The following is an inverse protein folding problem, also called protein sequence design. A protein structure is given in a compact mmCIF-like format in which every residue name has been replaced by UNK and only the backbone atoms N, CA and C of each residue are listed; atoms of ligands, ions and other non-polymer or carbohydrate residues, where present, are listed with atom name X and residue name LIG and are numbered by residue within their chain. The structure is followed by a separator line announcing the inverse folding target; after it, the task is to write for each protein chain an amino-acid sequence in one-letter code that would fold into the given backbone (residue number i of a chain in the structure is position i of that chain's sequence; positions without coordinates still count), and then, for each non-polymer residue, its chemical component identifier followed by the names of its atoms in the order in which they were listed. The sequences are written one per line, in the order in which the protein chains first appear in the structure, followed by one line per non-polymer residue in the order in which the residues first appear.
data_IF_397140356077
#
_entry.id   IF_397140356077
#
_cell.length_a   1.000
_cell.length_b   1.000
_cell.length_c   1.000
_cell.angle_alpha   90.00
_cell.angle_beta   90.00
_cell.angle_gamma   90.00
#
_symmetry.space_group_name_H-M   'P 1'
#
loop_
_entity.id
_entity.type
_entity.pdbx_description
1 polymer ?
#
# COMPACT_ATOMS: atom_id res chain seq x y z
N UNK A 1 38.33 -6.47 9.02
CA UNK A 1 37.35 -5.95 9.96
C UNK A 1 36.23 -6.63 10.31
N UNK A 2 36.08 -8.09 11.30
CA UNK A 2 35.19 -8.83 11.52
C UNK A 2 33.99 -7.64 12.17
N UNK A 3 32.64 -7.70 11.37
CA UNK A 3 31.63 -6.80 12.21
C UNK A 3 31.09 -7.90 13.32
N UNK A 4 30.73 -7.42 14.16
CA UNK A 4 30.40 -7.87 15.36
C UNK A 4 28.71 -7.81 14.93
N UNK A 5 27.93 -9.03 14.30
CA UNK A 5 26.88 -9.04 14.58
C UNK A 5 26.31 -8.80 15.89
N UNK A 6 25.19 -8.11 15.55
CA UNK A 6 24.16 -8.46 16.70
C UNK A 6 23.75 -9.89 17.30
N UNK A 7 24.12 -9.99 18.41
CA UNK A 7 23.60 -11.32 19.07
C UNK A 7 22.58 -10.85 19.90
N UNK A 8 21.16 -11.63 18.78
CA UNK A 8 20.14 -11.49 18.95
C UNK A 8 20.13 -12.80 20.21
N UNK A 9 19.64 -12.32 22.30
CA UNK A 9 19.95 -13.22 23.11
C UNK A 9 17.91 -14.05 22.89
N UNK A 10 18.25 -15.63 21.83
CA UNK A 10 17.16 -16.05 21.89
C UNK A 10 16.21 -16.29 23.53
N UNK A 11 15.51 -15.42 23.64
CA UNK A 11 14.44 -15.48 25.01
C UNK A 11 13.72 -16.65 24.17
N UNK A 12 13.88 -17.58 25.39
CA UNK A 12 13.31 -19.14 25.57
C UNK A 12 12.16 -18.98 25.00
N UNK A 13 11.20 -19.45 23.72
CA UNK A 13 10.00 -18.80 23.08
C UNK A 13 9.15 -19.46 24.20
N UNK A 14 8.29 -18.47 25.00
CA UNK A 14 7.35 -18.61 25.33
C UNK A 14 6.03 -19.27 25.20
N UNK A 15 6.06 -21.03 25.68
CA UNK A 15 5.30 -21.67 24.92
C UNK A 15 3.90 -21.66 25.40
N UNK A 16 3.48 -20.68 25.98
CA UNK A 16 2.16 -20.59 26.02
C UNK A 16 1.62 -19.87 24.94
N UNK A 17 1.33 -21.17 24.12
CA UNK A 17 0.35 -21.16 22.83
C UNK A 17 -1.80 -21.05 23.62
N UNK A 18 -1.89 -20.00 23.77
CA UNK A 18 -3.20 -19.71 23.59
C UNK A 18 -3.91 -20.34 22.33
N UNK A 19 -3.93 -21.29 22.67
CA UNK A 19 -5.25 -21.57 20.81
C UNK A 19 -6.05 -20.36 20.97
N UNK A 20 -6.44 -19.15 20.25
CA UNK A 20 -6.78 -18.24 20.09
C UNK A 20 -7.42 -19.15 19.11
N UNK A 21 -8.72 -19.32 19.25
CA UNK A 21 -10.30 -19.30 18.71
C UNK A 21 -10.68 -18.55 18.07
N UNK A 22 -10.26 -17.94 16.89
CA UNK A 22 -10.76 -17.34 16.34
C UNK A 22 -12.48 -17.48 16.05
N UNK A 23 -13.03 -16.54 16.18
CA UNK A 23 -14.60 -16.81 16.07
C UNK A 23 -14.35 -16.73 14.71
N UNK A 24 -15.14 -18.27 14.45
CA UNK A 24 -15.14 -18.61 13.04
C UNK A 24 -15.76 -17.10 12.33
N UNK A 25 -16.09 -17.06 10.98
CA UNK A 25 -16.20 -16.34 10.22
C UNK A 25 -17.72 -16.71 10.71
N UNK A 26 -18.10 -15.58 10.31
CA UNK A 26 -19.91 -15.35 10.78
C UNK A 26 -20.64 -15.60 9.54
N UNK A 27 -21.82 -16.89 9.36
CA UNK A 27 -22.37 -16.84 7.78
C UNK A 27 -23.67 -15.60 7.73
N UNK A 28 -23.35 -15.18 6.53
CA UNK A 28 -24.57 -14.12 6.16
C UNK A 28 -26.08 -14.68 6.63
N UNK A 29 -26.88 -13.59 6.83
CA UNK A 29 -28.05 -14.17 7.47
C UNK A 29 -28.92 -15.06 6.51
N UNK A 30 -29.01 -15.08 5.16
CA UNK A 30 -29.36 -16.23 4.23
C UNK A 30 -28.34 -15.81 2.97
N UNK A 31 -27.34 -17.14 3.12
CA UNK A 31 -26.57 -17.70 2.50
C UNK A 31 -26.98 -17.92 1.03
N UNK A 32 -28.03 -18.13 0.98
CA UNK A 32 -28.58 -18.67 -0.73
C UNK A 32 -29.01 -16.94 -1.53
N UNK A 33 -29.05 -16.24 -1.14
CA UNK A 33 -29.43 -14.94 -0.81
C UNK A 33 -27.92 -13.66 -1.48
N UNK A 34 -27.38 -14.05 -0.94
CA UNK A 34 -25.89 -13.79 -0.78
C UNK A 34 -25.30 -14.51 -1.77
N UNK A 35 -24.84 -15.71 -1.78
CA UNK A 35 -24.75 -16.18 -2.94
C UNK A 35 -25.66 -15.63 -4.51
N UNK A 36 -26.32 -15.72 -4.44
CA UNK A 36 -27.10 -15.07 -5.92
C UNK A 36 -26.99 -13.64 -5.93
N UNK A 37 -26.22 -13.08 -5.05
CA UNK A 37 -26.00 -11.36 -4.81
C UNK A 37 -24.85 -11.40 -5.32
N UNK A 38 -24.01 -12.10 -5.13
CA UNK A 38 -22.57 -12.14 -5.17
C UNK A 38 -22.20 -12.88 -6.78
N UNK A 39 -23.22 -13.80 -7.19
CA UNK A 39 -22.99 -13.96 -8.48
C UNK A 39 -22.95 -12.61 -9.11
N UNK A 40 -24.42 -12.07 -9.52
CA UNK A 40 -24.60 -10.96 -10.02
C UNK A 40 -23.58 -10.00 -10.16
N UNK A 41 -23.15 -9.62 -9.27
CA UNK A 41 -21.91 -8.69 -8.52
C UNK A 41 -20.61 -8.93 -9.49
N UNK A 42 -20.36 -10.36 -9.43
CA UNK A 42 -19.19 -10.60 -10.33
C UNK A 42 -19.06 -10.46 -11.77
N UNK A 43 -20.05 -11.09 -12.42
CA UNK A 43 -21.06 -10.47 -13.67
C UNK A 43 -20.52 -9.29 -13.82
N UNK A 44 -21.70 -8.32 -13.20
CA UNK A 44 -20.81 -6.92 -13.18
C UNK A 44 -19.69 -6.63 -13.02
N UNK A 45 -18.81 -6.78 -12.59
CA UNK A 45 -17.37 -6.97 -12.55
C UNK A 45 -16.73 -7.11 -13.38
N UNK A 46 -17.18 -8.65 -13.93
CA UNK A 46 -16.20 -9.20 -15.26
C UNK A 46 -16.22 -8.25 -16.36
N UNK A 47 -17.92 -7.54 -16.30
CA UNK A 47 -18.18 -6.80 -17.81
C UNK A 47 -17.68 -5.20 -17.90
N UNK A 48 -17.28 -5.12 -16.61
CA UNK A 48 -17.36 -3.54 -16.40
C UNK A 48 -15.60 -3.20 -16.76
N UNK A 49 -14.78 -4.23 -16.27
CA UNK A 49 -12.99 -4.98 -16.15
C UNK A 49 -13.03 -4.94 -18.26
N UNK A 50 -14.05 -5.77 -18.52
CA UNK A 50 -14.04 -5.95 -20.45
C UNK A 50 -14.22 -4.78 -20.89
N UNK A 51 -15.37 -3.75 -20.37
CA UNK A 51 -15.33 -2.48 -20.96
C UNK A 51 -14.30 -1.71 -20.95
N UNK A 52 -14.01 -1.19 -19.54
CA UNK A 52 -13.01 -0.67 -19.50
C UNK A 52 -11.18 -0.50 -19.23
N UNK A 53 -10.89 -1.86 -18.97
CA UNK A 53 -9.80 -2.14 -18.64
C UNK A 53 -8.87 -2.19 -20.17
N UNK A 54 -7.61 -1.23 -20.56
CA UNK A 54 -6.83 -2.12 -22.01
C UNK A 54 -5.61 -2.12 -21.59
N UNK A 55 -4.89 -3.42 -22.69
CA UNK A 55 -3.75 -3.41 -22.56
C UNK A 55 -3.94 -4.95 -21.26
N UNK A 56 -2.49 -5.18 -21.21
CA UNK A 56 -2.46 -6.16 -20.13
C UNK A 56 -1.19 -7.42 -20.67
N UNK A 57 -0.42 -7.93 -19.59
CA UNK A 57 0.24 -8.92 -20.37
C UNK A 57 0.02 -9.95 -20.46
N UNK A 58 -0.79 -10.15 -19.90
CA UNK A 58 -1.77 -11.87 -20.08
C UNK A 58 -3.06 -11.43 -20.42
N UNK A 59 -4.01 -12.40 -20.54
CA UNK A 59 -5.45 -12.45 -20.43
C UNK A 59 -5.97 -12.62 -19.24
N UNK A 60 -5.64 -12.40 -18.13
CA UNK A 60 -6.19 -12.41 -17.17
C UNK A 60 -7.20 -11.45 -16.37
N UNK A 61 -8.30 -11.46 -16.06
CA UNK A 61 -8.68 -10.41 -15.43
C UNK A 61 -8.44 -9.42 -13.79
N UNK A 62 -8.27 -8.40 -13.71
CA UNK A 62 -8.40 -7.91 -12.46
C UNK A 62 -9.07 -7.99 -11.77
N UNK A 63 -9.75 -8.48 -10.31
CA UNK A 63 -10.95 -8.01 -9.37
C UNK A 63 -10.48 -7.64 -8.49
N UNK A 64 -11.18 -6.92 -8.02
CA UNK A 64 -11.31 -6.03 -6.57
C UNK A 64 -12.34 -6.76 -5.62
N UNK A 65 -12.54 -7.15 -4.55
CA UNK A 65 -12.92 -8.31 -3.75
C UNK A 65 -12.93 -7.43 -2.76
N UNK A 66 -14.09 -6.86 -2.19
CA UNK A 66 -14.46 -6.05 -0.64
C UNK A 66 -14.38 -7.18 0.00
N UNK A 67 -14.27 -7.46 1.43
CA UNK A 67 -14.20 -8.13 2.82
C UNK A 67 -15.47 -7.43 3.16
N UNK A 68 -15.93 -7.91 4.21
CA UNK A 68 -16.39 -7.55 5.28
C UNK A 68 -16.22 -7.35 6.25
N UNK A 69 -16.27 -5.69 6.77
CA UNK A 69 -15.03 -5.40 8.26
C UNK A 69 -15.03 -6.18 9.11
N UNK A 70 -14.47 -6.33 9.84
CA UNK A 70 -14.42 -7.15 11.31
C UNK A 70 -13.81 -8.57 11.22
N UNK A 71 -13.68 -8.80 9.60
CA UNK A 71 -12.81 -10.20 9.45
C UNK A 71 -11.29 -9.77 9.10
N UNK A 72 -10.62 -10.18 10.50
CA UNK A 72 -8.95 -9.75 10.38
C UNK A 72 -8.49 -10.61 9.49
N UNK A 73 -8.61 -11.86 8.71
CA UNK A 73 -7.72 -12.89 7.89
C UNK A 73 -8.09 -12.62 6.81
N UNK A 74 -7.62 -12.44 5.70
CA UNK A 74 -8.21 -12.34 4.02
C UNK A 74 -7.63 -13.91 4.10
N UNK A 75 -8.59 -14.51 3.57
CA UNK A 75 -8.90 -15.95 3.33
C UNK A 75 -8.29 -16.41 2.16
N UNK A 76 -7.86 -17.47 1.87
CA UNK A 76 -7.01 -17.82 1.50
C UNK A 76 -7.35 -17.89 -0.15
N UNK A 77 -7.72 -16.99 -1.37
CA UNK A 77 -8.70 -16.95 -2.62
C UNK A 77 -7.28 -17.63 -2.85
N UNK A 78 -6.22 -17.67 -3.05
CA UNK A 78 -5.37 -18.69 -4.40
C UNK A 78 -5.41 -19.91 -3.90
N UNK A 79 -6.39 -20.23 -2.90
CA UNK A 79 -6.56 -21.76 -2.81
C UNK A 79 -7.60 -22.47 -4.03
N UNK A 80 -8.41 -21.05 -4.55
CA UNK A 80 -9.45 -21.60 -5.94
C UNK A 80 -8.27 -21.40 -7.24
N UNK A 81 -8.43 -22.47 -7.97
CA UNK A 81 -7.36 -22.37 -9.53
C UNK A 81 -7.76 -21.49 -9.93
N UNK A 82 -6.53 -20.95 -10.39
CA UNK A 82 -6.52 -19.74 -11.76
C UNK A 82 -6.92 -18.52 -10.91
N UNK A 83 -7.07 -18.66 -9.60
CA UNK A 83 -7.01 -16.73 -8.99
C UNK A 83 -5.46 -16.60 -8.03
N UNK A 84 -5.12 -15.75 -8.17
CA UNK A 84 -4.08 -15.37 -7.90
C UNK A 84 -3.74 -13.60 -7.43
N UNK A 85 -3.69 -14.11 -5.30
CA UNK A 85 -3.70 -12.56 -5.20
C UNK A 85 -2.59 -11.82 -5.19
N UNK A 86 -2.53 -10.57 -5.62
CA UNK A 86 -1.56 -9.53 -5.81
C UNK A 86 -1.46 -8.44 -5.05
N UNK A 87 -2.42 -7.70 -4.42
CA UNK A 87 -2.24 -6.88 -2.64
C UNK A 87 -3.68 -6.69 -2.78
N UNK A 88 -3.19 -6.67 -1.42
CA UNK A 88 -4.33 -6.12 -0.22
C UNK A 88 -4.27 -4.59 0.00
N UNK A 89 -4.94 -4.03 -0.29
CA UNK A 89 -4.96 -2.19 -0.69
C UNK A 89 -5.46 -1.57 1.31
N UNK A 90 -5.90 -2.46 2.08
CA UNK A 90 -6.47 -2.40 3.12
C UNK A 90 -6.90 -3.45 3.68
N UNK A 91 -7.87 -3.25 4.95
CA UNK A 91 -7.98 -3.92 5.83
C UNK A 91 -8.87 -5.08 5.20
N UNK A 92 -10.19 -4.26 3.83
CA UNK A 92 -11.31 -4.76 3.71
C UNK A 92 -11.03 -5.33 1.74
N UNK A 93 -10.42 -4.84 1.22
CA UNK A 93 -9.60 -5.16 -0.46
C UNK A 93 -8.39 -5.95 -0.54
N UNK A 94 -9.16 -6.65 -1.31
CA UNK A 94 -7.93 -7.58 -1.46
C UNK A 94 -8.19 -7.80 -3.51
N UNK A 95 -6.96 -7.64 -4.27
CA UNK A 95 -7.37 -7.86 -5.53
C UNK A 95 -6.07 -8.69 -5.58
N UNK A 96 -7.37 -9.46 -6.93
CA UNK A 96 -6.78 -10.76 -7.57
C UNK A 96 -6.21 -10.83 -8.93
N UNK A 97 -6.17 -11.49 -9.65
CA UNK A 97 -5.72 -12.13 -11.30
C UNK A 97 -6.68 -12.95 -11.20
N UNK A 98 -7.15 -13.05 -12.10
CA UNK A 98 -7.93 -14.54 -12.60
C UNK A 98 -8.14 -14.56 -13.67
N UNK A 99 -7.60 -16.21 -14.22
CA UNK A 99 -7.79 -16.38 -15.40
C UNK A 99 -9.70 -16.91 -15.72
N UNK A 100 -10.14 -17.01 -17.16
CA UNK A 100 -11.71 -17.35 -17.23
C UNK A 100 -11.83 -18.74 -16.80
N UNK A 101 -10.74 -19.59 -16.29
CA UNK A 101 -11.12 -21.17 -15.28
C UNK A 101 -11.29 -20.15 -14.39
N UNK A 102 -10.73 -19.55 -13.60
CA UNK A 102 -10.52 -19.31 -12.18
C UNK A 102 -12.15 -18.41 -12.24
N UNK A 103 -12.50 -17.72 -12.83
CA UNK A 103 -13.97 -16.99 -12.83
C UNK A 103 -15.21 -17.92 -12.87
N UNK A 104 -14.67 -18.86 -13.95
CA UNK A 104 -15.61 -20.00 -13.90
C UNK A 104 -15.77 -20.77 -12.75
N UNK A 105 -14.59 -20.99 -11.82
CA UNK A 105 -15.03 -21.65 -10.63
C UNK A 105 -15.42 -20.82 -9.68
N UNK A 106 -15.82 -19.65 -9.57
CA UNK A 106 -16.04 -18.62 -8.42
C UNK A 106 -17.62 -18.66 -9.28
N UNK A 107 -17.92 -18.52 -10.18
CA UNK A 107 -19.28 -18.42 -10.96
C UNK A 107 -20.00 -19.99 -10.21
N UNK A 108 -18.99 -20.90 -10.64
CA UNK A 108 -19.56 -22.25 -10.09
C UNK A 108 -20.15 -22.64 -8.57
N UNK A 109 -19.23 -22.23 -7.91
CA UNK A 109 -18.95 -22.65 -6.70
C UNK A 109 -20.38 -21.40 -5.61
N UNK A 110 -20.59 -19.62 -6.65
CA UNK A 110 -21.36 -18.86 -6.36
C UNK A 110 -22.91 -19.57 -6.27
N UNK A 111 -22.69 -20.43 -7.69
CA UNK A 111 -24.23 -20.33 -8.31
C UNK A 111 -24.79 -22.16 -6.97
N UNK A 112 -23.37 -22.94 -6.80
CA UNK A 112 -24.30 -23.36 -5.65
C UNK A 112 -24.40 -23.16 -4.79
N UNK A 113 -23.62 -22.07 -3.97
CA UNK A 113 -24.34 -21.13 -2.70
C UNK A 113 -25.45 -20.79 -2.68
N UNK A 114 -26.37 -20.07 -4.25
CA UNK A 114 -27.37 -19.64 -4.25
C UNK A 114 -28.52 -20.78 -4.19
N UNK A 115 -28.10 -21.87 -4.78
CA UNK A 115 -28.68 -22.73 -4.81
C UNK A 115 -28.85 -23.49 -3.50
N UNK A 116 -27.86 -24.11 -3.28
CA UNK A 116 -27.65 -25.23 -1.68
C UNK A 116 -27.63 -24.39 -0.46
N UNK A 117 -27.27 -23.02 -0.38
CA UNK A 117 -27.01 -22.73 0.90
C UNK A 117 -25.49 -22.64 1.67
N UNK A 118 -24.61 -24.23 0.94
CA UNK A 118 -24.08 -24.40 1.06
C UNK A 118 -22.65 -24.80 0.17
N UNK A 119 -21.52 -24.59 -0.10
CA UNK A 119 -20.46 -24.58 -0.70
C UNK A 119 -19.24 -25.05 -0.22
N UNK A 120 -18.03 -25.96 -0.69
CA UNK A 120 -17.06 -26.24 0.11
C UNK A 120 -15.89 -24.95 0.11
N UNK A 121 -15.57 -24.91 1.12
CA UNK A 121 -14.51 -23.60 1.34
C UNK A 121 -15.78 -22.46 1.96
N UNK A 122 -16.78 -22.50 2.23
CA UNK A 122 -18.16 -21.62 2.24
C UNK A 122 -17.33 -19.83 3.43
N UNK A 123 -16.31 -20.48 3.93
CA UNK A 123 -15.74 -19.49 4.76
C UNK A 123 -15.07 -18.23 3.88
N UNK A 124 -14.48 -18.34 2.39
CA UNK A 124 -13.99 -17.63 1.65
C UNK A 124 -15.29 -16.56 0.83
N UNK A 125 -16.62 -17.46 0.64
CA UNK A 125 -17.72 -16.53 0.07
C UNK A 125 -18.17 -15.70 1.28
N UNK A 126 -18.75 -16.08 2.54
CA UNK A 126 -18.69 -15.99 3.65
C UNK A 126 -17.90 -14.34 3.79
N UNK A 127 -17.08 -14.26 4.34
CA UNK A 127 -16.37 -12.58 3.99
C UNK A 127 -16.55 -11.81 2.62
N UNK A 128 -16.44 -12.43 1.58
CA UNK A 128 -16.76 -11.43 0.36
C UNK A 128 -18.32 -10.48 1.20
N UNK A 129 -18.27 -9.47 0.90
CA UNK A 129 -19.13 -8.41 0.65
C UNK A 129 -19.66 -8.26 -0.93
N UNK A 130 -18.43 -7.97 -1.36
CA UNK A 130 -18.54 -7.33 -3.37
C UNK A 130 -17.79 -7.46 -3.88
N UNK A 131 -17.93 -7.57 -5.40
CA UNK A 131 -17.06 -8.09 -6.47
C UNK A 131 -16.98 -6.60 -7.33
N UNK A 132 -15.73 -5.99 -7.92
CA UNK A 132 -15.94 -4.96 -8.59
C UNK A 132 -14.49 -4.93 -9.23
N UNK A 133 -14.43 -4.00 -10.48
CA UNK A 133 -12.98 -4.04 -10.97
C UNK A 133 -12.17 -3.16 -10.19
N UNK A 134 -11.14 -2.67 -10.52
CA UNK A 134 -10.15 -1.25 -10.29
C UNK A 134 -10.13 -0.33 -11.14
N UNK A 135 -11.17 1.00 -10.47
CA UNK A 135 -11.19 1.73 -11.40
C UNK A 135 -10.03 2.61 -11.79
N UNK A 136 -10.20 3.72 -12.87
CA UNK A 136 -8.92 4.94 -13.10
C UNK A 136 -8.93 5.49 -11.99
N UNK A 137 -10.47 5.55 -11.16
CA UNK A 137 -10.31 6.46 -9.39
C UNK A 137 -9.45 5.97 -8.96
N UNK A 138 -9.43 4.48 -8.87
CA UNK A 138 -8.69 3.38 -7.92
C UNK A 138 -7.34 3.70 -8.57
N UNK A 139 -6.84 3.85 -9.55
CA UNK A 139 -5.50 4.07 -10.03
C UNK A 139 -5.13 5.88 -10.08
N UNK A 140 -5.26 6.12 -9.60
CA UNK A 140 -4.86 7.81 -9.52
C UNK A 140 -4.54 8.19 -7.92
N UNK A 141 -3.36 8.26 -8.06
CA UNK A 141 -2.54 8.89 -6.83
C UNK A 141 -3.05 9.97 -6.06
N UNK A 142 -2.44 9.98 -5.27
CA UNK A 142 -3.01 11.45 -3.84
C UNK A 142 -2.69 12.56 -4.89
N UNK A 143 -1.55 12.83 -5.04
CA UNK A 143 -1.43 14.05 -5.06
C UNK A 143 -1.96 14.23 -7.15
N UNK A 144 -2.18 13.10 -7.59
CA UNK A 144 -3.00 13.81 -8.87
C UNK A 144 -4.32 13.48 -8.57
N UNK A 145 -5.25 13.00 -7.46
CA UNK A 145 -6.22 13.48 -6.96
C UNK A 145 -6.55 15.43 -6.34
N UNK A 146 -5.40 15.30 -5.92
CA UNK A 146 -5.95 16.58 -5.08
C UNK A 146 -5.51 17.61 -6.51
N UNK A 147 -4.80 17.72 -6.86
CA UNK A 147 -4.00 18.37 -7.66
C UNK A 147 -4.77 18.57 -9.55
N UNK A 148 -5.42 17.31 -9.53
CA UNK A 148 -5.55 17.26 -10.77
C UNK A 148 -4.53 17.04 -11.94
N UNK A 149 -5.17 16.73 -13.26
CA UNK A 149 -4.07 16.67 -14.38
C UNK A 149 -3.38 18.16 -14.74
N UNK A 150 -2.34 18.58 -14.61
CA UNK A 150 -1.35 19.68 -14.65
C UNK A 150 -2.11 20.17 -16.26
N UNK A 151 -2.29 21.60 -16.29
CA UNK A 151 -2.10 22.26 -17.36
C UNK A 151 -1.06 22.25 -18.70
N UNK A 152 -0.29 22.17 -18.56
CA UNK A 152 1.12 21.94 -19.52
C UNK A 152 0.71 21.14 -20.49
N UNK A 153 1.16 21.44 -21.15
CA UNK A 153 0.70 20.48 -22.66
C UNK A 153 1.36 18.51 -22.28
N UNK A 154 2.15 18.93 -21.71
CA UNK A 154 2.83 17.72 -21.35
C UNK A 154 3.59 17.72 -19.89
N UNK A 155 3.42 17.02 -19.33
CA UNK A 155 3.96 16.40 -17.69
C UNK A 155 4.48 15.02 -17.70
N UNK A 156 5.58 14.95 -16.73
CA UNK A 156 5.80 13.88 -16.08
C UNK A 156 4.94 12.89 -15.11
N UNK A 157 4.52 11.74 -14.93
CA UNK A 157 3.61 11.13 -14.88
C UNK A 157 4.78 9.44 -13.78
N UNK A 158 4.67 8.93 -12.50
CA UNK A 158 5.01 8.46 -12.51
C UNK A 158 3.98 7.08 -12.06
N UNK A 159 4.05 5.39 -12.51
CA UNK A 159 3.49 4.55 -12.87
C UNK A 159 3.72 3.48 -12.19
N UNK A 160 2.75 3.08 -11.05
CA UNK A 160 3.28 1.97 -10.57
C UNK A 160 2.80 0.73 -11.14
N UNK A 161 3.41 -0.29 -11.25
CA UNK A 161 2.41 -1.75 -12.10
C UNK A 161 2.59 -2.57 -11.06
N UNK A 162 1.27 -3.73 -11.02
CA UNK A 162 1.05 -4.71 -9.92
C UNK A 162 3.00 -5.27 -9.51
N UNK A 163 2.68 -6.00 -8.75
CA UNK A 163 4.12 -6.26 -8.19
C UNK A 163 3.96 -7.87 -8.97
N UNK A 164 5.12 -8.05 -9.27
CA UNK A 164 5.15 -9.89 -9.49
C UNK A 164 6.39 -10.64 -9.07
N UNK A 165 6.28 -11.27 -8.27
CA UNK A 165 7.52 -11.79 -7.59
C UNK A 165 8.42 -12.61 -8.36
N UNK A 166 7.71 -13.41 -9.28
CA UNK A 166 8.16 -13.92 -10.46
C UNK A 166 9.07 -13.12 -10.92
N UNK A 167 10.23 -13.26 -11.69
CA UNK A 167 11.32 -12.53 -12.51
C UNK A 167 10.87 -12.53 -13.82
N UNK A 168 10.28 -13.74 -14.63
CA UNK A 168 9.88 -13.93 -16.00
C UNK A 168 8.57 -13.16 -15.45
N UNK A 169 7.99 -13.23 -15.15
CA UNK A 169 6.80 -12.41 -15.49
C UNK A 169 6.61 -11.16 -15.06
N UNK A 170 7.40 -10.53 -14.22
CA UNK A 170 7.81 -8.84 -13.97
C UNK A 170 8.31 -8.50 -15.23
N UNK A 171 8.68 -9.78 -15.73
CA UNK A 171 9.95 -8.63 -17.62
C UNK A 171 8.97 -8.88 -18.02
N UNK A 172 8.20 -9.85 -18.50
CA UNK A 172 7.00 -10.16 -19.33
C UNK A 172 6.13 -8.70 -19.25
N UNK A 173 5.40 -8.51 -17.71
CA UNK A 173 4.88 -7.34 -17.47
C UNK A 173 5.09 -5.77 -18.07
N UNK A 174 6.53 -5.67 -17.50
CA UNK A 174 7.10 -4.62 -18.29
C UNK A 174 7.79 -4.11 -19.64
N UNK A 175 7.86 -5.33 -20.16
CA UNK A 175 7.92 -5.64 -21.60
C UNK A 175 6.95 -5.04 -22.27
N UNK A 176 5.62 -5.80 -21.94
CA UNK A 176 4.22 -5.69 -22.59
C UNK A 176 3.85 -4.00 -22.32
N UNK A 177 4.32 -3.78 -20.90
CA UNK A 177 3.55 -2.06 -20.56
C UNK A 177 4.36 -1.33 -21.66
N UNK A 178 6.20 -1.27 -21.88
CA UNK A 178 6.47 -0.84 -22.34
C UNK A 178 6.37 -0.18 -24.31
N UNK A 179 6.00 -1.51 -24.70
CA UNK A 179 5.68 -1.67 -25.64
C UNK A 179 4.10 -1.26 -26.44
N UNK A 180 3.28 -1.13 -25.28
CA UNK A 180 2.27 -0.35 -25.15
C UNK A 180 2.12 0.96 -25.12
N UNK A 181 2.87 1.52 -24.03
CA UNK A 181 3.50 3.06 -24.05
C UNK A 181 4.08 3.97 -25.48
N UNK A 182 4.17 2.69 -26.34
CA UNK A 182 5.28 2.89 -27.33
C UNK A 182 4.11 3.20 -28.21
N UNK A 183 3.30 2.25 -28.38
CA UNK A 183 2.46 2.37 -29.54
C UNK A 183 1.51 3.72 -29.46
N UNK A 184 1.58 4.08 -28.22
CA UNK A 184 0.64 5.09 -27.45
C UNK A 184 1.39 6.36 -27.70
N UNK A 185 2.33 6.55 -27.96
CA UNK A 185 3.56 7.63 -28.51
C UNK A 185 3.78 8.23 -27.24
N UNK A 186 3.54 7.31 -26.04
CA UNK A 186 4.44 8.06 -24.60
C UNK A 186 5.48 7.73 -24.32
N UNK A 187 6.12 8.90 -24.12
CA UNK A 187 7.88 8.85 -24.14
C UNK A 187 8.25 8.22 -22.38
N UNK A 188 8.63 6.96 -22.41
CA UNK A 188 9.79 6.67 -21.19
C UNK A 188 10.77 7.47 -21.20
N UNK A 189 10.64 7.83 -19.81
CA UNK A 189 12.10 8.32 -19.00
C UNK A 189 13.01 7.72 -18.04
N UNK A 190 12.10 6.64 -17.10
CA UNK A 190 13.25 6.30 -16.54
C UNK A 190 12.24 4.67 -15.75
N UNK A 191 13.06 3.89 -15.51
CA UNK A 191 12.24 2.76 -14.62
C UNK A 191 12.77 2.02 -13.91
N UNK A 192 11.78 1.46 -12.82
CA UNK A 192 12.66 0.64 -10.98
C UNK A 192 11.59 -0.83 -11.40
N UNK A 193 12.96 -1.50 -11.39
CA UNK A 193 12.04 -2.73 -11.34
C UNK A 193 12.88 -3.66 -10.19
N UNK A 194 12.11 -4.08 -8.79
CA UNK A 194 12.13 -4.66 -8.23
C UNK A 194 11.10 -5.77 -8.18
N UNK A 195 11.07 -6.52 -6.79
CA UNK A 195 9.97 -8.04 -6.62
C UNK A 195 8.66 -7.51 -6.16
N UNK A 196 8.84 -5.98 -5.41
CA UNK A 196 7.85 -5.57 -4.52
C UNK A 196 7.33 -4.09 -5.08
N UNK A 197 8.21 -3.57 -6.38
CA UNK A 197 8.19 -2.21 -6.85
C UNK A 197 8.55 -2.04 -7.72
N UNK A 198 7.63 -2.41 -9.07
CA UNK A 198 7.74 -2.01 -10.74
C UNK A 198 7.53 -0.05 -11.03
N UNK A 199 8.30 0.49 -11.08
CA UNK A 199 7.70 1.62 -11.19
C UNK A 199 8.56 2.30 -12.89
N UNK A 200 7.29 3.11 -13.23
CA UNK A 200 7.94 3.65 -14.75
C UNK A 200 7.35 4.96 -15.10
N UNK A 201 9.00 5.82 -15.01
CA UNK A 201 8.21 7.12 -15.35
C UNK A 201 7.87 7.86 -16.69
N UNK A 202 7.15 8.33 -17.09
CA UNK A 202 6.68 8.51 -18.30
C UNK A 202 6.56 10.15 -18.54
N UNK A 203 6.67 10.75 -19.94
CA UNK A 203 6.21 12.26 -20.44
C UNK A 203 4.94 11.92 -20.98
N UNK A 204 3.79 12.40 -20.53
CA UNK A 204 2.67 12.51 -21.39
C UNK A 204 2.14 13.35 -21.33
N UNK A 205 0.39 13.85 -21.98
CA UNK A 205 -0.54 14.72 -21.99
C UNK A 205 -1.41 13.98 -21.22
N UNK A 206 -2.46 15.01 -20.97
CA UNK A 206 -3.72 14.48 -19.81
C UNK A 206 -4.53 13.48 -20.56
N UNK A 207 -4.93 13.54 -22.07
CA UNK A 207 -5.10 11.83 -22.73
C UNK A 207 -4.49 10.89 -22.76
N UNK A 208 -3.38 11.06 -22.94
CA UNK A 208 -2.64 9.66 -22.56
C UNK A 208 -2.44 9.36 -21.22
N UNK A 209 -2.25 10.17 -19.87
CA UNK A 209 -2.60 10.14 -18.83
C UNK A 209 -3.96 9.18 -18.77
N UNK A 210 -5.08 9.54 -18.54
CA UNK A 210 -6.15 9.13 -18.79
C UNK A 210 -6.43 7.79 -19.41
N UNK A 211 -5.84 7.55 -20.64
CA UNK A 211 -5.40 6.05 -21.14
C UNK A 211 -4.54 5.34 -20.00
N UNK A 212 -3.03 5.51 -19.45
CA UNK A 212 -2.96 5.02 -18.56
C UNK A 212 -3.66 4.40 -17.38
N UNK A 213 -4.44 5.32 -16.78
CA UNK A 213 -5.14 5.33 -15.77
C UNK A 213 -6.27 3.54 -16.30
N UNK A 214 -6.49 3.66 -17.79
CA UNK A 214 -7.18 2.68 -17.98
C UNK A 214 -6.71 1.38 -17.99
N UNK A 215 -4.88 1.25 -18.30
CA UNK A 215 -4.40 -0.35 -18.15
C UNK A 215 -4.23 -0.97 -17.06
N UNK A 216 -4.60 -2.56 -17.14
CA UNK A 216 -5.16 -3.01 -16.33
C UNK A 216 -3.85 -3.35 -15.58
N UNK A 217 -2.59 -3.19 -15.66
CA UNK A 217 -1.09 -3.69 -15.12
C UNK A 217 -1.12 -2.58 -14.40
N UNK A 218 -1.49 -1.14 -14.28
CA UNK A 218 -1.30 -0.07 -13.50
C UNK A 218 -1.93 -0.21 -12.44
N UNK A 219 -1.54 -0.13 -11.52
CA UNK A 219 -1.89 -0.39 -9.85
C UNK A 219 -2.08 1.47 -9.38
N UNK A 220 -1.47 1.77 -9.66
CA UNK A 220 -1.06 3.29 -9.33
C UNK A 220 -0.32 4.17 -9.95
N UNK A 221 -1.31 5.37 -10.88
CA UNK A 221 -0.35 6.96 -11.08
C UNK A 221 -0.37 8.12 -10.55
N UNK A 222 0.96 8.48 -10.48
CA UNK A 222 0.60 9.78 -9.44
C UNK A 222 1.57 10.92 -10.30
N UNK A 223 1.50 12.02 -9.84
CA UNK A 223 2.46 13.02 -10.11
C UNK A 223 3.84 12.83 -9.37
N UNK A 224 5.05 13.00 -9.97
CA UNK A 224 5.98 13.07 -9.26
C UNK A 224 5.89 14.06 -8.12
N UNK A 225 6.78 13.11 -6.72
CA UNK A 225 7.07 14.05 -6.07
C UNK A 225 8.22 15.52 -6.40
N UNK A 226 7.66 16.41 -5.91
CA UNK A 226 7.97 17.85 -6.08
C UNK A 226 9.05 17.86 -5.15
N UNK A 227 10.46 17.73 -5.55
CA UNK A 227 12.03 17.58 -4.61
C UNK A 227 11.87 19.14 -4.37
N UNK A 228 11.46 19.85 -3.61
CA UNK A 228 11.61 21.44 -3.73
C UNK A 228 11.93 21.70 -1.76
N UNK A 229 13.60 22.09 -1.39
CA UNK A 229 13.88 22.78 -0.48
C UNK A 229 13.27 24.05 -0.51
N UNK A 230 12.07 24.63 -0.09
CA UNK A 230 11.83 26.41 0.27
C UNK A 230 12.92 26.65 1.05
N UNK A 231 14.09 27.52 0.32
CA UNK A 231 15.05 27.96 0.81
C UNK A 231 14.82 28.88 2.12
N UNK A 232 14.12 28.94 2.76
CA UNK A 232 13.08 29.66 3.12
C UNK A 232 13.06 28.91 4.60
N UNK A 233 12.72 27.13 4.26
CA UNK A 233 12.50 26.39 5.19
C UNK A 233 14.25 25.93 6.47
N UNK A 234 14.72 26.20 5.23
CA UNK A 234 17.06 26.00 5.58
C UNK A 234 17.33 27.18 6.63
N UNK A 235 16.41 28.39 6.40
CA UNK A 235 16.57 29.15 7.61
C UNK A 235 15.71 29.45 8.80
N UNK A 236 14.55 28.71 8.75
CA UNK A 236 13.75 28.46 9.94
C UNK A 236 14.13 28.05 11.55
N UNK A 237 14.58 29.18 12.05
CA UNK A 237 14.52 28.80 13.50
C UNK A 237 13.76 28.24 14.61
N UNK A 238 14.19 26.57 14.63
CA UNK A 238 13.27 25.60 15.70
C UNK A 238 13.08 26.55 17.33
N UNK A 239 13.44 27.58 17.55
CA UNK A 239 12.96 27.88 18.72
C UNK A 239 11.97 29.13 18.22
N UNK A 240 11.32 29.67 17.36
CA UNK A 240 10.53 29.88 17.34
C UNK A 240 8.73 29.49 17.11
N UNK A 241 9.26 28.27 17.33
CA UNK A 241 8.30 27.21 17.95
C UNK A 241 7.76 27.32 18.55
N UNK A 242 6.14 26.56 19.41
CA UNK A 242 5.70 26.71 20.45
C UNK A 242 6.41 25.36 20.95
N UNK A 243 6.76 24.84 22.33
CA UNK A 243 6.62 23.79 22.67
C UNK A 243 5.62 22.74 22.24
N UNK A 244 5.96 21.91 21.66
CA UNK A 244 4.99 20.87 21.44
C UNK A 244 4.54 19.83 22.94
N UNK A 245 3.64 19.51 22.61
CA UNK A 245 2.46 18.77 24.20
C UNK A 245 2.86 17.15 23.53
N UNK A 246 3.30 16.27 24.65
CA UNK A 246 3.34 15.22 24.46
C UNK A 246 1.75 14.52 23.79
N UNK A 247 2.20 13.52 23.02
CA UNK A 247 1.09 12.40 22.81
C UNK A 247 -0.10 12.02 23.48
N UNK A 248 -0.89 11.85 23.00
CA UNK A 248 -2.37 10.73 24.12
C UNK A 248 -1.97 9.97 24.56
N UNK A 249 -2.19 9.35 25.71
CA UNK A 249 -1.55 7.69 26.59
C UNK A 249 -1.84 6.62 25.70
N UNK A 250 -2.95 7.22 24.88
CA UNK A 250 -3.45 5.63 23.79
C UNK A 250 -2.68 6.02 22.47
N UNK A 251 -2.01 6.95 22.38
CA UNK A 251 -1.75 7.16 20.72
C UNK A 251 -0.72 6.36 20.45
N UNK A 252 -0.90 5.91 19.07
CA UNK A 252 -0.02 4.72 18.58
C UNK A 252 1.70 4.98 18.49
N UNK A 253 2.58 3.36 18.36
CA UNK A 253 3.96 3.91 18.84
C UNK A 253 4.46 3.90 17.36
N UNK A 254 5.64 4.03 17.00
CA UNK A 254 6.87 4.19 16.25
C UNK A 254 7.90 3.38 16.54
N UNK A 255 8.87 2.45 16.01
CA UNK A 255 9.84 2.23 16.59
C UNK A 255 10.74 2.86 15.41
N UNK A 256 11.98 3.62 15.74
CA UNK A 256 13.14 4.35 14.69
C UNK A 256 14.17 3.70 14.70
N UNK A 257 14.23 2.48 14.00
CA UNK A 257 16.00 1.74 14.52
C UNK A 257 17.06 2.42 13.34
N UNK A 258 17.48 3.27 13.48
CA UNK A 258 18.52 4.39 12.94
C UNK A 258 19.73 4.68 13.45
N UNK A 259 20.02 6.12 13.84
CA UNK A 259 21.60 6.21 14.38
C UNK A 259 21.14 6.71 16.07
N UNK A 260 19.85 6.46 16.04
CA UNK A 260 19.50 7.29 17.19
C UNK A 260 18.06 8.59 17.22
N UNK A 261 17.79 9.00 18.14
CA UNK A 261 16.82 10.03 18.57
C UNK A 261 17.52 11.41 19.58
N UNK A 262 18.11 12.55 18.39
CA UNK A 262 18.04 13.48 19.57
C UNK A 262 17.18 14.40 20.54
N UNK A 263 16.90 13.39 21.83
CA UNK A 263 15.90 13.39 22.88
C UNK A 263 15.44 14.96 23.34
N UNK A 264 16.80 15.71 23.13
CA UNK A 264 16.74 16.96 23.31
C UNK A 264 16.36 17.79 22.96
N UNK A 265 15.72 17.67 21.48
CA UNK A 265 15.40 18.13 20.17
C UNK A 265 13.62 18.43 20.89
N UNK A 266 13.46 20.00 20.76
CA UNK A 266 12.67 21.01 21.44
C UNK A 266 10.88 20.65 20.54
N UNK A 267 10.79 19.97 18.91
CA UNK A 267 9.89 19.41 18.56
C UNK A 267 10.03 17.83 18.28
N UNK A 268 10.44 16.93 18.92
CA UNK A 268 10.60 15.29 18.88
C UNK A 268 10.74 15.33 20.38
N UNK A 269 11.30 15.97 21.73
CA UNK A 269 11.47 15.51 23.05
C UNK A 269 10.68 14.72 23.45
N UNK A 270 8.90 15.72 24.12
CA UNK A 270 7.44 15.38 23.87
C UNK A 270 7.13 13.80 24.11
N UNK A 271 7.76 13.76 22.60
CA UNK A 271 7.04 12.63 21.90
C UNK A 271 7.89 11.41 21.89
N UNK A 272 8.92 11.35 22.32
CA UNK A 272 9.97 10.12 22.49
C UNK A 272 9.32 9.57 23.89
N UNK A 273 9.13 8.37 23.76
CA UNK A 273 8.97 7.55 24.71
C UNK A 273 10.21 7.02 25.53
N UNK A 274 10.76 5.79 24.99
CA UNK A 274 11.84 5.30 25.61
C UNK A 274 13.09 5.25 23.24
N UNK A 275 14.50 5.19 24.98
CA UNK A 275 15.26 5.44 23.36
C UNK A 275 16.96 4.24 23.84
N UNK A 276 17.30 3.55 23.12
CA UNK A 276 18.12 2.49 23.73
C UNK A 276 18.96 2.77 22.44
N UNK A 277 20.22 2.96 22.93
CA UNK A 277 21.87 2.90 22.04
C UNK A 277 22.24 1.36 21.93
N UNK A 278 22.46 0.87 21.09
CA UNK A 278 23.26 -0.42 20.97
C UNK A 278 24.55 -0.55 20.43
N UNK A 279 24.73 0.07 19.79
CA UNK A 279 26.17 0.72 18.99
C UNK A 279 26.84 1.06 19.93
N UNK A 280 28.20 0.09 20.04
CA UNK A 280 29.43 0.55 20.90
C UNK A 280 30.47 0.97 20.32
N UNK A 281 31.22 1.91 21.01
CA UNK A 281 31.28 1.47 22.24
C UNK A 281 30.53 2.33 23.61
N UNK A 282 29.72 3.21 22.98
CA UNK A 282 28.98 4.36 24.26
C UNK A 282 27.49 4.32 24.11
N UNK A 283 27.23 2.94 23.02
CA UNK A 283 25.58 2.98 23.82
C UNK A 283 24.40 4.40 23.82
N UNK A 284 24.77 5.28 23.06
CA UNK A 284 24.02 6.66 23.53
C UNK A 284 22.69 6.08 22.34
N UNK A 285 21.56 6.66 22.99
CA UNK A 285 20.65 6.60 22.94
C UNK A 285 20.29 7.53 21.50
N UNK A 286 20.94 8.99 22.07
CA UNK A 286 21.01 10.14 21.21
C UNK A 286 21.77 10.31 19.88
N UNK A 287 21.09 10.69 18.60
CA UNK A 287 21.33 10.44 17.33
C UNK A 287 22.96 10.65 17.21
N UNK A 288 23.39 9.74 16.85
CA UNK A 288 25.00 9.95 16.92
C UNK A 288 25.64 9.96 15.00
N UNK A 289 24.58 10.04 14.55
CA UNK A 289 24.69 10.67 12.89
C UNK A 289 25.40 12.12 12.60
N UNK A 290 26.19 12.25 12.36
CA UNK A 290 26.82 13.76 12.08
C UNK A 290 25.59 14.55 11.21
N UNK A 291 25.20 14.19 10.17
CA UNK A 291 23.88 15.03 10.02
C UNK A 291 22.46 14.21 10.60
N UNK A 292 22.30 13.69 11.82
CA UNK A 292 21.25 13.67 12.46
C UNK A 292 19.95 13.05 11.96
N UNK A 293 20.64 11.82 10.91
CA UNK A 293 19.62 10.78 10.08
C UNK A 293 18.33 10.48 11.13
N UNK A 294 18.50 9.58 12.06
CA UNK A 294 18.03 8.78 12.50
C UNK A 294 17.16 10.16 13.57
N UNK A 295 17.52 11.72 13.89
CA UNK A 295 16.48 12.57 14.38
C UNK A 295 15.65 13.06 13.05
N UNK A 296 16.22 13.29 12.10
CA UNK A 296 15.33 13.42 10.65
C UNK A 296 14.13 12.78 10.33
N UNK A 297 14.61 11.26 10.17
CA UNK A 297 13.59 10.18 10.25
C UNK A 297 12.63 10.41 11.11
N UNK A 298 12.57 10.17 12.35
CA UNK A 298 11.78 10.41 13.67
C UNK A 298 11.21 11.58 13.23
N UNK A 299 11.52 12.48 12.99
CA UNK A 299 10.70 14.11 12.45
C UNK A 299 9.63 13.83 11.46
N UNK A 300 10.21 12.82 10.50
CA UNK A 300 8.96 12.78 9.33
C UNK A 300 8.00 11.95 9.67
N UNK A 301 8.46 10.89 10.87
CA UNK A 301 7.65 9.76 10.81
C UNK A 301 6.15 10.64 11.90
N UNK A 302 6.91 11.30 12.57
CA UNK A 302 6.12 11.95 13.44
C UNK A 302 5.41 12.64 13.06
N UNK A 303 5.55 13.91 11.89
CA UNK A 303 4.65 14.69 11.45
C UNK A 303 4.64 14.48 10.03
N UNK A 304 5.07 13.45 9.29
CA UNK A 304 4.96 13.34 7.79
C UNK A 304 5.14 14.95 7.02
N UNK A 305 4.34 15.60 6.75
CA UNK A 305 4.43 17.31 6.13
C UNK A 305 5.13 17.99 7.22
N UNK A 306 6.32 17.87 7.61
CA UNK A 306 7.01 19.14 8.41
C UNK A 306 6.82 20.37 7.09
N UNK A 307 6.79 20.47 5.99
CA UNK A 307 6.46 21.63 5.49
C UNK A 307 4.95 22.45 5.75
N UNK A 308 4.11 21.76 5.86
CA UNK A 308 3.17 22.42 6.36
C UNK A 308 3.02 22.08 7.34
N UNK A 309 3.50 21.74 8.73
CA UNK A 309 3.94 22.12 10.08
C UNK A 309 4.49 23.34 9.86
N UNK A 310 5.64 23.57 9.51
CA UNK A 310 6.42 24.26 9.27
C UNK A 310 5.47 26.33 8.83
N UNK A 311 4.66 25.89 8.06
CA UNK A 311 3.92 27.07 7.23
C UNK A 311 2.62 27.29 8.54
N UNK A 312 1.54 26.38 9.25
CA UNK A 312 1.10 26.59 9.89
C UNK A 312 1.35 27.02 11.17
N UNK A 313 2.85 27.22 11.80
CA UNK A 313 3.85 27.44 13.00
C UNK A 313 3.23 26.53 14.10
N UNK A 314 2.62 25.35 13.97
CA UNK A 314 2.47 24.56 14.71
C UNK A 314 2.86 23.07 14.45
N UNK A 315 3.20 22.32 15.41
CA UNK A 315 3.41 20.62 15.33
C UNK A 315 2.78 19.95 16.70
N UNK A 316 2.04 18.92 16.35
CA UNK A 316 1.05 18.18 16.83
C UNK A 316 1.01 16.86 16.89
N UNK A 317 2.12 16.16 17.47
CA UNK A 317 2.45 14.73 17.28
C UNK A 317 1.57 13.94 17.83
N UNK A 318 1.22 12.40 16.79
CA UNK A 318 -0.02 12.06 16.64
C UNK A 318 0.27 10.44 17.12
N UNK A 319 1.44 10.30 17.52
CA UNK A 319 2.07 9.10 17.76
C UNK A 319 3.66 9.40 18.53
N UNK A 320 3.94 8.17 19.50
CA UNK A 320 5.34 7.83 20.53
C UNK A 320 5.85 7.42 19.17
N UNK A 321 7.66 8.30 19.22
CA UNK A 321 8.51 7.49 19.37
C UNK A 321 9.49 6.58 19.93
N UNK A 322 9.90 5.19 19.70
CA UNK A 322 11.02 4.74 20.55
C UNK A 322 11.98 4.42 19.53
N UNK A 323 12.94 4.75 19.78
CA UNK A 323 14.12 3.96 19.46
C UNK A 323 15.31 3.35 19.81
#
# INVERSE_FOLDING_TARGET
MAYEHLRLEREAPSTERHPRRHPGIRPPADPRAHGAALAGRLDQARERAMAEDVGGFDDRKLLKIRLRAGDKSVPAFDAIPGVEIVSQEDESIVLAFATDDGLSEFESRLATLARDGVVTRKELFYVIEDFDHWTPQDRTGAALLEQGFPAAPTFMLDVELWPQERQDKRQQMVRAFLDWLHAQGIERLDDIQQPSLVMVRVRCNGAQAEQILHHRDVRTADLPPRLGVAVQLLHTDINQFPPIDPPSDDAPSIAVLDSGLTRGHSLLGAAVGDAQGFLAPHRSADDTDPHWHGTFVGGLALYGDVHSAIQQGQFVPQLRLFS
#
